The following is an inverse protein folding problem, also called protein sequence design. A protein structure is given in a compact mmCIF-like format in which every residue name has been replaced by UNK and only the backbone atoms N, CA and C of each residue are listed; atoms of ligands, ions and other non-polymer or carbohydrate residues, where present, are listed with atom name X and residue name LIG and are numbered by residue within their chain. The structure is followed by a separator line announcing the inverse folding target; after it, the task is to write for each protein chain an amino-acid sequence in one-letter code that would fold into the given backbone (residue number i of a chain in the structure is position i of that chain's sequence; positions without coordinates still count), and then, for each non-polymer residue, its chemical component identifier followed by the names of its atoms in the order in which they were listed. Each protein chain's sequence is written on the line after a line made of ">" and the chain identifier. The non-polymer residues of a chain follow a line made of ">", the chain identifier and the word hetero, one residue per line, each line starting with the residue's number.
data_IF_779604691131
#
_entry.id   IF_779604691131
#
_cell.length_a   1.000
_cell.length_b   1.000
_cell.length_c   1.000
_cell.angle_alpha   90.00
_cell.angle_beta   90.00
_cell.angle_gamma   90.00
#
_symmetry.space_group_name_H-M   'P 1'
#
loop_
_entity.id
_entity.type
_entity.pdbx_description
1 polymer ?
#
# COMPACT_ATOMS: atom_id res chain seq x y z
N UNK A 1 -37.99 -25.84 -9.07
CA UNK A 1 -37.41 -25.84 -7.98
C UNK A 1 -35.70 -25.83 -7.56
N UNK A 2 -35.36 -24.42 -7.80
CA UNK A 2 -33.54 -25.17 -7.55
C UNK A 2 -33.42 -25.70 -6.45
N UNK A 3 -32.95 -26.42 -5.91
CA UNK A 3 -32.41 -26.81 -4.90
C UNK A 3 -30.98 -25.89 -4.04
N UNK A 4 -31.40 -25.21 -3.28
CA UNK A 4 -30.31 -23.93 -2.57
C UNK A 4 -29.78 -25.17 -1.86
N UNK A 5 -28.03 -24.67 -2.18
CA UNK A 5 -27.03 -25.75 -1.58
C UNK A 5 -26.84 -25.40 -0.22
N UNK A 6 -27.07 -26.38 0.80
CA UNK A 6 -27.20 -26.46 2.00
C UNK A 6 -25.68 -25.31 2.77
N UNK A 7 -24.83 -25.00 1.99
CA UNK A 7 -23.87 -24.49 2.08
C UNK A 7 -23.80 -23.00 2.24
N UNK A 8 -24.64 -22.45 0.89
CA UNK A 8 -24.94 -20.78 0.34
C UNK A 8 -25.34 -20.12 1.62
N UNK A 9 -24.33 -19.31 1.77
CA UNK A 9 -24.56 -18.11 2.34
C UNK A 9 -23.66 -18.31 4.00
N UNK A 10 -23.07 -19.59 4.33
CA UNK A 10 -22.24 -20.00 5.34
C UNK A 10 -21.24 -19.20 5.13
N UNK A 11 -20.26 -19.22 6.73
CA UNK A 11 -18.95 -18.73 6.84
C UNK A 11 -18.16 -20.07 5.87
N UNK A 12 -16.89 -19.94 5.41
CA UNK A 12 -16.41 -20.16 4.38
C UNK A 12 -15.00 -21.40 5.10
N UNK A 13 -15.41 -22.33 5.49
CA UNK A 13 -14.68 -23.54 6.17
C UNK A 13 -12.74 -23.18 6.05
N UNK A 14 -11.95 -23.28 7.20
CA UNK A 14 -10.59 -23.02 6.91
C UNK A 14 -10.00 -23.67 6.12
N UNK A 15 -10.19 -25.15 6.16
CA UNK A 15 -9.62 -25.64 5.06
C UNK A 15 -10.02 -26.20 3.40
N UNK A 16 -11.00 -24.92 2.92
CA UNK A 16 -11.66 -24.91 1.80
C UNK A 16 -10.81 -23.64 1.52
N UNK A 17 -10.66 -22.76 2.31
CA UNK A 17 -9.96 -21.85 1.89
C UNK A 17 -8.22 -21.68 1.59
N UNK A 18 -8.15 -22.64 2.57
CA UNK A 18 -6.68 -23.01 2.54
C UNK A 18 -6.19 -23.92 1.17
N UNK A 19 -6.91 -24.86 0.89
CA UNK A 19 -6.79 -25.46 -0.82
C UNK A 19 -6.72 -24.65 -1.54
N UNK A 20 -8.09 -23.93 -1.44
CA UNK A 20 -8.03 -22.68 -2.57
C UNK A 20 -6.56 -22.31 -3.24
N UNK A 21 -6.07 -21.55 -1.73
CA UNK A 21 -5.02 -20.74 -1.83
C UNK A 21 -4.00 -21.86 -2.09
N UNK A 22 -3.45 -22.86 -1.70
CA UNK A 22 -2.64 -23.86 -2.10
C UNK A 22 -2.99 -23.88 -3.71
N UNK A 23 -3.88 -24.43 -4.27
CA UNK A 23 -3.95 -24.69 -5.74
C UNK A 23 -3.51 -23.55 -6.56
N UNK A 24 -4.07 -22.07 -5.81
CA UNK A 24 -3.48 -21.02 -6.76
C UNK A 24 -1.77 -20.85 -6.83
N UNK A 25 -1.40 -21.01 -5.27
CA UNK A 25 0.14 -20.67 -5.40
C UNK A 25 0.65 -21.59 -6.76
N UNK A 26 -0.02 -22.65 -6.70
CA UNK A 26 0.83 -23.77 -7.68
C UNK A 26 0.61 -23.61 -8.74
N UNK A 27 -0.21 -22.79 -9.22
CA UNK A 27 -0.78 -22.45 -10.99
C UNK A 27 -0.30 -21.05 -10.81
N UNK A 28 0.28 -20.18 -10.51
CA UNK A 28 1.28 -19.04 -10.58
C UNK A 28 2.78 -18.63 -10.55
N UNK A 29 3.30 -19.68 -9.44
CA UNK A 29 4.56 -19.65 -8.81
C UNK A 29 5.34 -20.65 -9.53
N UNK A 30 6.54 -20.31 -9.81
CA UNK A 30 7.20 -20.99 -10.31
C UNK A 30 8.21 -21.94 -9.36
N UNK A 31 8.47 -23.05 -9.43
CA UNK A 31 8.52 -24.29 -8.37
C UNK A 31 9.57 -23.82 -7.37
N UNK A 32 10.78 -22.87 -7.62
CA UNK A 32 11.36 -22.50 -6.64
C UNK A 32 10.25 -21.85 -5.93
N UNK A 33 9.87 -20.80 -6.62
CA UNK A 33 8.81 -19.60 -5.43
C UNK A 33 8.16 -20.39 -4.82
N UNK A 34 7.35 -21.35 -4.98
CA UNK A 34 6.71 -22.36 -4.04
C UNK A 34 6.95 -22.64 -3.44
N UNK A 35 8.61 -23.24 -3.12
CA UNK A 35 8.98 -24.35 -2.06
C UNK A 35 9.70 -22.59 -1.50
N UNK A 36 9.55 -21.56 -1.24
CA UNK A 36 10.14 -20.25 -0.36
C UNK A 36 8.96 -19.72 0.44
N UNK A 37 8.95 -19.50 1.99
CA UNK A 37 8.25 -18.61 2.82
C UNK A 37 7.30 -18.05 1.64
N UNK A 38 7.50 -17.56 0.40
CA UNK A 38 6.94 -16.36 -0.51
C UNK A 38 5.22 -16.85 -0.41
N UNK A 39 4.30 -16.03 0.28
CA UNK A 39 2.76 -15.89 0.01
C UNK A 39 2.57 -17.54 0.63
N UNK A 40 3.00 -17.82 1.83
CA UNK A 40 2.94 -19.21 2.59
C UNK A 40 1.31 -19.22 2.98
N UNK A 41 0.70 -18.05 3.25
CA UNK A 41 -0.29 -18.22 4.18
C UNK A 41 -1.14 -16.98 3.38
N UNK A 42 -2.50 -16.80 3.20
CA UNK A 42 -3.20 -15.84 2.60
C UNK A 42 -3.06 -14.76 3.46
N UNK A 43 -3.07 -14.31 4.28
CA UNK A 43 -2.77 -13.57 5.14
C UNK A 43 -1.09 -12.82 5.10
N UNK A 44 -0.20 -13.35 4.47
CA UNK A 44 0.93 -12.92 3.95
C UNK A 44 0.15 -11.80 2.98
N UNK A 45 -0.39 -11.83 2.24
CA UNK A 45 -1.02 -11.07 1.34
C UNK A 45 -1.15 -9.46 1.57
N UNK A 46 -1.86 -9.47 3.25
CA UNK A 46 -2.48 -8.35 4.24
C UNK A 46 -1.18 -7.50 4.22
N UNK A 47 0.14 -8.65 4.63
CA UNK A 47 1.35 -8.11 5.07
C UNK A 47 1.70 -7.56 3.64
N UNK A 48 1.68 -7.88 2.45
CA UNK A 48 2.20 -7.53 0.84
C UNK A 48 1.51 -5.91 1.00
N UNK A 49 0.20 -6.27 1.09
CA UNK A 49 -0.48 -4.89 0.79
C UNK A 49 -0.19 -3.49 1.78
N UNK A 50 0.19 -3.90 3.07
CA UNK A 50 0.31 -2.94 3.64
C UNK A 50 1.36 -2.25 3.78
N UNK A 51 2.98 -3.32 3.13
CA UNK A 51 3.84 -2.76 3.20
C UNK A 51 4.48 -2.04 1.60
N UNK A 52 2.96 -2.39 0.70
CA UNK A 52 2.95 -2.29 -0.45
C UNK A 52 2.80 0.20 -0.30
N UNK A 53 1.26 0.33 0.27
CA UNK A 53 1.26 1.28 0.33
C UNK A 53 2.11 2.15 1.37
N UNK A 54 2.54 2.03 2.13
CA UNK A 54 3.45 2.76 3.18
C UNK A 54 4.76 2.97 1.69
N UNK A 55 4.91 2.08 1.22
CA UNK A 55 6.36 1.90 0.15
C UNK A 55 5.85 3.32 -1.03
N UNK A 56 4.35 3.31 -1.22
CA UNK A 56 4.17 4.10 -2.36
C UNK A 56 3.96 5.88 -1.49
N UNK A 57 4.06 6.01 -0.29
CA UNK A 57 4.65 6.89 0.66
C UNK A 57 2.69 7.87 1.04
N UNK A 58 1.62 6.40 1.22
CA UNK A 58 0.47 6.63 1.69
C UNK A 58 0.59 7.05 3.26
N UNK A 59 0.19 7.94 3.40
CA UNK A 59 0.47 8.25 4.94
C UNK A 59 -0.11 7.24 6.03
N UNK A 60 0.66 7.25 7.10
CA UNK A 60 0.38 5.74 8.13
C UNK A 60 -1.16 5.90 8.78
N UNK A 61 -1.72 7.12 8.51
CA UNK A 61 -2.48 6.88 9.39
C UNK A 61 -3.76 6.40 8.90
N UNK A 62 -3.56 6.71 6.89
CA UNK A 62 -4.45 6.02 6.51
C UNK A 62 -4.56 4.25 6.20
N UNK A 63 -3.47 4.33 6.06
CA UNK A 63 -2.68 2.82 5.85
C UNK A 63 -3.60 2.11 6.97
N UNK A 64 -3.16 2.95 8.10
CA UNK A 64 -3.75 2.04 9.31
C UNK A 64 -5.29 1.90 9.85
N UNK A 65 -6.58 2.64 9.03
CA UNK A 65 -7.71 2.90 9.07
C UNK A 65 -7.81 1.83 7.51
N UNK A 66 -7.41 1.74 6.54
CA UNK A 66 -7.69 0.49 5.56
C UNK A 66 -7.77 -0.67 6.31
N UNK A 67 -6.20 -0.90 6.81
CA UNK A 67 -5.69 -2.19 7.59
C UNK A 67 -6.66 -2.30 9.36
N UNK A 68 -7.42 -1.42 9.49
CA UNK A 68 -7.92 -1.76 10.85
C UNK A 68 -7.17 -2.01 11.75
N UNK A 69 -6.18 -1.38 12.42
CA UNK A 69 -5.71 -1.15 13.23
C UNK A 69 -5.18 0.11 13.74
N UNK A 70 -3.95 0.27 14.74
CA UNK A 70 -3.92 1.38 15.33
C UNK A 70 -2.57 1.37 14.52
N UNK A 71 -2.35 3.28 14.24
CA UNK A 71 -0.79 3.69 13.74
C UNK A 71 0.18 3.15 14.98
N UNK A 72 0.06 2.74 16.32
CA UNK A 72 1.20 2.53 16.69
C UNK A 72 1.30 0.70 16.44
N UNK A 73 0.68 0.27 16.06
CA UNK A 73 0.84 -1.03 15.93
C UNK A 73 1.21 -1.62 14.25
N UNK A 74 0.69 -0.53 13.16
CA UNK A 74 1.57 -0.41 12.06
C UNK A 74 3.03 -0.19 12.56
N UNK A 75 3.41 1.27 12.42
CA UNK A 75 5.20 1.43 12.98
C UNK A 75 5.78 0.57 14.07
N UNK A 76 5.21 -0.18 14.52
CA UNK A 76 5.59 -1.18 15.49
C UNK A 76 5.97 -2.95 14.31
N UNK A 77 5.15 -2.75 13.72
CA UNK A 77 5.48 -3.72 12.25
C UNK A 77 6.19 -3.70 11.20
N UNK A 78 6.12 -2.57 10.66
CA UNK A 78 5.91 -2.10 9.29
C UNK A 78 7.22 -1.25 9.50
N UNK A 79 7.83 -0.31 10.18
CA UNK A 79 8.14 0.76 10.20
C UNK A 79 9.56 0.24 9.79
N UNK A 80 10.05 -0.90 9.07
CA UNK A 80 11.14 -1.69 8.23
C UNK A 80 11.12 -0.91 6.61
N UNK A 81 9.15 -0.99 6.41
CA UNK A 81 9.39 -0.73 4.91
C UNK A 81 9.15 0.86 4.66
N UNK A 82 9.18 1.98 5.86
CA UNK A 82 9.28 2.91 5.01
C UNK A 82 10.92 3.54 4.99
N UNK A 83 11.67 2.70 5.56
CA UNK A 83 13.30 2.70 4.83
C UNK A 83 13.21 2.59 3.53
N UNK A 84 14.44 3.90 3.29
CA UNK A 84 15.44 4.38 1.65
C UNK A 84 13.99 5.39 1.49
N UNK A 85 13.08 5.96 2.05
CA UNK A 85 12.01 7.02 1.55
C UNK A 85 12.69 8.48 1.25
N UNK A 86 13.81 8.68 2.16
CA UNK A 86 14.52 10.00 2.75
C UNK A 86 14.66 10.94 0.85
N UNK A 87 14.84 10.26 0.05
CA UNK A 87 14.99 11.21 -0.98
C UNK A 87 13.42 11.71 -1.91
N UNK A 88 12.79 10.32 -1.41
CA UNK A 88 11.16 10.63 -2.09
C UNK A 88 11.01 11.72 -0.88
N UNK A 89 10.96 11.68 0.16
CA UNK A 89 10.59 12.75 1.07
C UNK A 89 10.79 14.03 0.70
N UNK A 90 12.55 14.25 0.69
CA UNK A 90 13.36 15.55 0.50
C UNK A 90 12.57 16.31 -0.58
N UNK A 91 12.32 15.49 -1.85
CA UNK A 91 11.70 15.59 -3.22
C UNK A 91 10.85 16.57 -3.15
N UNK A 92 9.29 16.07 -2.40
CA UNK A 92 8.36 16.40 -1.60
C UNK A 92 8.30 17.57 -0.68
N UNK A 93 9.15 17.77 0.10
CA UNK A 93 9.64 19.01 0.64
C UNK A 93 9.98 19.92 -0.30
N UNK A 94 11.18 19.92 -0.92
CA UNK A 94 11.34 20.73 -2.22
C UNK A 94 9.94 21.13 -3.00
N UNK A 95 9.35 20.38 -3.57
CA UNK A 95 8.40 20.71 -4.46
C UNK A 95 7.12 21.87 -3.52
N UNK A 96 6.73 21.33 -2.40
CA UNK A 96 5.64 21.90 -1.57
C UNK A 96 6.32 23.38 -0.91
N UNK A 97 7.58 23.62 -1.22
CA UNK A 97 8.49 25.00 -0.69
C UNK A 97 8.20 25.95 -2.03
N UNK A 98 8.28 24.59 -3.09
CA UNK A 98 8.59 25.77 -4.33
C UNK A 98 7.28 26.40 -5.01
N UNK A 99 5.84 25.57 -4.52
CA UNK A 99 4.63 25.85 -5.12
C UNK A 99 3.87 27.28 -3.71
N UNK A 100 5.16 26.90 -2.80
CA UNK A 100 4.56 28.57 -1.63
C UNK A 100 5.08 29.67 -2.20
N UNK A 101 6.35 29.71 -3.02
CA UNK A 101 6.80 30.88 -3.76
C UNK A 101 5.97 32.00 -4.33
N UNK A 102 5.69 33.21 -4.18
CA UNK A 102 4.89 34.51 -4.79
C UNK A 102 5.14 34.09 -6.02
N UNK A 103 4.20 34.51 -6.75
CA UNK A 103 4.86 34.44 -8.22
C UNK A 103 5.21 36.10 -8.31
N UNK A 104 6.90 36.25 -8.71
CA UNK A 104 7.24 37.62 -8.40
C UNK A 104 7.00 38.35 -9.76
N UNK A 105 5.74 39.37 -9.71
CA UNK A 105 5.36 40.16 -10.83
C UNK A 105 6.57 41.12 -11.21
N UNK A 106 7.06 40.95 -12.34
CA UNK A 106 8.00 41.68 -12.79
C UNK A 106 7.46 42.88 -12.58
N UNK A 107 8.56 44.19 -12.07
CA UNK A 107 7.97 45.34 -12.08
C UNK A 107 7.58 46.23 -12.96
N UNK A 108 6.49 47.12 -13.09
CA UNK A 108 6.10 47.24 -14.25
C UNK A 108 7.08 48.20 -15.11
N UNK A 109 7.28 47.72 -16.19
CA UNK A 109 8.17 48.30 -16.82
C UNK A 109 8.00 49.53 -17.21
N UNK A 110 8.66 50.75 -16.48
CA UNK A 110 8.79 52.13 -16.70
C UNK A 110 8.88 52.54 -18.13
N UNK A 111 7.62 53.05 -18.80
CA UNK A 111 8.01 53.67 -19.73
C UNK A 111 8.43 54.41 -20.03
N UNK A 112 10.08 55.06 -20.15
CA UNK A 112 10.74 56.44 -20.64
C UNK A 112 10.07 57.49 -20.64
N UNK A 113 9.22 58.88 -20.67
CA UNK A 113 9.01 59.68 -21.15
C UNK A 113 10.45 60.40 -22.38
N UNK A 114 9.91 60.23 -23.46
CA UNK A 114 10.05 61.05 -24.97
C UNK A 114 10.11 62.84 -24.52
#
# INVERSE_FOLDING_TARGET
>A
MAATSPTAGQPIPNNTYGKAWRDARAMVLTPVQQRSPLARRPYDLRHAAVSLWLNAGIPATQVAEWAEHSVHVLMRVYARCVYGQEEAARRQIETALAQSKPEETPPPEQAKPR
#
